data_IF_671309934836
#
_entry.id   IF_671309934836
#
_cell.length_a   1.000
_cell.length_b   1.000
_cell.length_c   1.000
_cell.angle_alpha   90.00
_cell.angle_beta   90.00
_cell.angle_gamma   90.00
#
_symmetry.space_group_name_H-M   'P 1'
#
loop_
_entity.id
_entity.type
_entity.pdbx_description
1 polymer ?
#
# COMPACT_ATOMS: atom_id res chain seq x y z
N UNK A 1 2.19 16.06 4.44
CA UNK A 1 2.47 15.80 2.80
C UNK A 1 4.02 15.50 2.91
N UNK A 2 4.52 16.51 3.01
CA UNK A 2 5.75 16.23 3.57
C UNK A 2 6.58 15.50 4.14
N UNK A 3 5.87 14.96 5.46
CA UNK A 3 6.52 13.56 6.29
C UNK A 3 6.72 12.38 5.31
N UNK A 4 5.44 12.48 4.84
CA UNK A 4 5.15 11.08 3.95
C UNK A 4 6.07 11.07 3.05
N UNK A 5 6.38 12.34 2.07
CA UNK A 5 7.25 12.03 1.33
C UNK A 5 8.68 11.81 1.74
N UNK A 6 9.28 12.69 2.74
CA UNK A 6 10.67 12.16 3.25
C UNK A 6 10.06 10.68 3.57
N UNK A 7 9.26 10.25 4.19
CA UNK A 7 9.35 8.66 4.99
C UNK A 7 9.45 7.68 3.46
N UNK A 8 8.92 8.02 2.13
CA UNK A 8 8.76 7.38 0.94
C UNK A 8 10.74 7.47 0.78
N UNK A 9 10.82 8.90 0.63
CA UNK A 9 12.77 8.50 0.11
C UNK A 9 13.59 7.97 0.94
N UNK A 10 13.17 7.76 1.79
CA UNK A 10 14.17 7.06 3.03
C UNK A 10 14.15 5.81 2.80
N UNK A 11 12.95 5.14 2.59
CA UNK A 11 12.72 4.27 2.11
C UNK A 11 13.28 3.78 0.78
N UNK A 12 13.01 4.73 -0.47
CA UNK A 12 14.25 4.32 -1.93
C UNK A 12 15.57 4.38 -1.68
N UNK A 13 15.68 4.86 -0.81
CA UNK A 13 17.04 4.83 0.45
C UNK A 13 17.98 3.84 0.03
N UNK A 14 17.33 3.29 1.32
CA UNK A 14 17.35 1.73 1.96
C UNK A 14 17.11 0.98 0.85
N UNK A 15 16.38 0.96 -0.25
CA UNK A 15 16.25 -0.11 -1.31
C UNK A 15 17.37 -0.08 -2.16
N UNK A 16 17.94 1.45 -2.69
CA UNK A 16 19.26 1.95 -3.25
C UNK A 16 20.40 0.93 -2.05
N UNK A 17 20.36 0.88 -1.42
CA UNK A 17 21.74 0.61 -0.45
C UNK A 17 22.12 -0.90 -0.36
N UNK A 18 20.42 -1.62 -0.21
CA UNK A 18 20.26 -3.38 -0.05
C UNK A 18 20.91 -3.82 -1.64
N UNK A 19 20.52 -3.16 -2.81
CA UNK A 19 21.06 -3.52 -4.07
C UNK A 19 22.86 -3.01 -4.26
N UNK A 20 22.78 -2.21 -3.97
CA UNK A 20 24.39 -2.04 -3.55
C UNK A 20 25.23 -3.16 -2.62
N UNK A 21 24.80 -3.71 -1.78
CA UNK A 21 24.82 -4.92 -0.81
C UNK A 21 24.95 -6.00 -2.13
N UNK A 22 23.92 -5.99 -2.55
CA UNK A 22 23.27 -7.35 -3.34
C UNK A 22 24.59 -7.53 -3.84
N UNK A 23 24.78 -6.62 -5.03
CA UNK A 23 25.83 -6.35 -5.97
C UNK A 23 27.22 -6.77 -5.52
N UNK A 24 27.78 -6.20 -4.25
CA UNK A 24 28.97 -6.47 -3.75
C UNK A 24 28.55 -7.77 -3.48
N UNK A 25 27.55 -8.43 -2.54
CA UNK A 25 27.71 -10.01 -2.26
C UNK A 25 28.19 -10.78 -3.72
N UNK A 26 27.65 -10.49 -4.53
CA UNK A 26 27.40 -11.03 -5.96
C UNK A 26 29.11 -11.03 -6.62
N UNK A 27 30.08 -10.45 -6.08
CA UNK A 27 30.99 -9.59 -6.87
C UNK A 27 31.93 -10.24 -6.00
N UNK A 28 32.15 -10.35 -4.78
CA UNK A 28 32.74 -10.72 -3.99
C UNK A 28 33.90 -9.41 -3.63
N UNK A 29 33.76 -8.05 -4.16
CA UNK A 29 34.21 -6.96 -3.41
C UNK A 29 33.65 -6.45 -2.48
N UNK A 30 35.19 -5.89 -1.64
CA UNK A 30 34.56 -5.10 -0.08
C UNK A 30 33.82 -4.59 0.18
N UNK A 31 32.81 -4.58 0.84
CA UNK A 31 31.79 -3.97 1.42
C UNK A 31 32.45 -2.48 2.03
N UNK A 32 32.20 -1.67 1.37
CA UNK A 32 32.47 -0.10 1.24
C UNK A 32 31.85 0.48 3.27
N UNK A 33 32.37 0.54 4.12
CA UNK A 33 32.07 1.81 5.48
C UNK A 33 31.12 1.26 5.23
N UNK A 34 29.69 2.39 5.53
CA UNK A 34 28.41 1.93 5.60
C UNK A 34 27.85 0.79 5.11
N UNK A 35 28.22 0.16 4.11
CA UNK A 35 27.62 -1.17 4.02
C UNK A 35 28.17 -2.38 4.68
N UNK A 36 29.18 -1.93 5.24
CA UNK A 36 29.36 -3.36 6.35
C UNK A 36 29.05 -3.29 7.58
N UNK A 37 28.54 -1.90 7.74
CA UNK A 37 27.70 -1.11 9.04
C UNK A 37 26.03 -1.89 8.99
N UNK A 38 25.82 -1.78 7.69
CA UNK A 38 24.95 -2.09 7.55
C UNK A 38 24.44 -4.20 7.35
N UNK A 39 26.07 -4.83 7.22
CA UNK A 39 25.96 -5.78 7.14
C UNK A 39 26.26 -6.48 8.56
N UNK A 40 26.77 -5.86 9.15
CA UNK A 40 26.98 -6.04 10.62
C UNK A 40 25.59 -5.84 11.52
N UNK A 41 24.90 -5.27 11.09
CA UNK A 41 23.16 -4.93 12.03
C UNK A 41 22.70 -6.35 12.13
N UNK A 42 22.04 -6.40 13.24
CA UNK A 42 21.30 -7.51 14.14
C UNK A 42 19.92 -7.62 12.89
N UNK A 43 19.84 -8.54 12.10
CA UNK A 43 18.77 -9.29 10.91
C UNK A 43 19.40 -8.61 9.84
N UNK A 44 20.35 -7.94 9.74
CA UNK A 44 21.03 -7.93 7.91
C UNK A 44 20.75 -9.17 7.07
N UNK A 45 19.95 -8.56 6.05
CA UNK A 45 20.59 -10.00 4.87
C UNK A 45 21.94 -10.21 4.74
N UNK A 46 22.28 -11.77 5.00
CA UNK A 46 23.50 -11.71 4.64
C UNK A 46 23.74 -13.03 3.34
N UNK A 47 22.31 -13.15 2.81
CA UNK A 47 22.88 -13.72 1.24
C UNK A 47 22.25 -12.55 0.24
N UNK A 48 22.34 -12.72 -1.60
CA UNK A 48 21.44 -11.85 -1.99
C UNK A 48 20.48 -12.17 -2.52
N UNK A 49 19.80 -13.47 -1.94
CA UNK A 49 18.61 -13.67 -2.14
C UNK A 49 17.85 -13.16 -0.87
N UNK A 50 18.04 -12.86 0.49
CA UNK A 50 17.44 -12.39 1.34
C UNK A 50 17.56 -10.71 1.24
N UNK A 51 18.49 -10.03 0.70
CA UNK A 51 18.60 -8.79 0.11
C UNK A 51 17.37 -8.55 -1.15
N UNK A 52 17.46 -9.43 -1.80
CA UNK A 52 16.02 -9.49 -2.77
C UNK A 52 14.84 -9.74 -2.39
N UNK A 53 14.93 -10.51 -1.22
CA UNK A 53 13.27 -10.79 -1.08
C UNK A 53 12.72 -9.21 0.18
N UNK A 54 13.95 -8.87 0.50
CA UNK A 54 13.42 -7.13 1.29
C UNK A 54 13.52 -6.30 0.82
N UNK A 55 14.63 -5.95 -0.88
CA UNK A 55 14.07 -4.74 -1.46
C UNK A 55 12.61 -5.10 -2.55
N UNK A 56 12.19 -6.20 -2.31
CA UNK A 56 10.73 -6.47 -3.31
C UNK A 56 9.70 -6.00 -2.03
N UNK A 57 10.20 -6.49 -1.11
CA UNK A 57 8.59 -6.36 0.76
C UNK A 57 8.68 -4.46 0.37
N UNK A 58 9.83 -4.04 0.16
CA UNK A 58 10.23 -2.53 0.16
C UNK A 58 9.65 -1.59 -0.63
N UNK A 59 10.00 -1.98 -2.16
CA UNK A 59 9.38 -1.46 -3.38
C UNK A 59 7.86 -1.56 -3.30
N UNK A 60 7.26 -2.80 -2.58
CA UNK A 60 5.49 -2.59 -2.31
C UNK A 60 5.17 -2.24 -1.60
N UNK A 61 5.93 -1.42 -0.37
CA UNK A 61 5.59 -0.67 0.62
C UNK A 61 5.91 0.72 0.02
N UNK A 62 6.51 0.87 -0.75
CA UNK A 62 6.53 2.02 -1.15
C UNK A 62 5.56 2.69 -2.19
N UNK A 63 5.28 1.57 -3.37
CA UNK A 63 4.15 1.68 -3.76
C UNK A 63 3.14 1.70 -3.43
N UNK A 64 2.52 0.98 -2.61
CA UNK A 64 1.27 1.28 -1.71
C UNK A 64 1.09 2.17 -1.17
N UNK A 65 2.29 3.33 -0.29
CA UNK A 65 2.43 4.73 0.16
C UNK A 65 1.88 5.35 -0.85
N UNK A 66 2.88 5.51 -2.09
CA UNK A 66 2.86 6.61 -3.23
C UNK A 66 0.96 6.52 -3.78
N UNK A 67 0.81 5.21 -3.86
CA UNK A 67 -0.53 5.48 -4.28
C UNK A 67 -1.70 5.93 -3.06
N UNK A 68 -1.30 5.73 -1.53
CA UNK A 68 -2.26 6.44 -1.12
C UNK A 68 -2.14 7.93 -0.88
N UNK A 69 -0.96 8.28 -1.32
CA UNK A 69 -0.51 9.68 -1.45
C UNK A 69 -1.22 10.44 -2.96
N UNK A 70 -1.08 9.84 -3.52
CA UNK A 70 -1.47 10.55 -4.80
C UNK A 70 -3.15 10.64 -4.54
N UNK A 71 -3.76 9.42 -4.03
CA UNK A 71 -5.33 9.50 -4.01
C UNK A 71 -6.26 10.57 -2.90
N UNK A 72 -5.10 10.62 -2.08
CA UNK A 72 -5.00 12.06 -0.75
C UNK A 72 -4.89 13.28 -2.01
N UNK A 73 -4.06 13.50 -2.84
CA UNK A 73 -3.87 14.67 -3.56
C UNK A 73 -5.04 14.56 -4.47
N UNK A 74 -4.99 14.14 -5.19
CA UNK A 74 -6.76 13.91 -6.27
C UNK A 74 -7.62 14.33 -5.16
N UNK A 75 -7.88 14.24 -4.46
CA UNK A 75 -9.41 14.12 -3.45
C UNK A 75 -8.67 15.13 -2.53
N UNK A 76 -8.04 16.41 -2.80
CA UNK A 76 -7.77 17.04 -1.73
C UNK A 76 -8.62 18.11 -1.48
N UNK A 77 -9.80 18.50 -3.07
CA UNK A 77 -10.61 19.38 -3.14
C UNK A 77 -11.43 18.95 -3.10
N UNK A 78 -11.98 17.59 -2.86
CA UNK A 78 -13.19 16.73 -3.31
C UNK A 78 -13.70 16.17 -1.69
N UNK A 79 -15.20 16.51 -0.95
CA UNK A 79 -15.81 15.89 -0.24
C UNK A 79 -16.63 14.67 -0.55
N UNK A 80 -15.81 13.54 -0.25
CA UNK A 80 -16.40 12.45 -1.46
C UNK A 80 -18.20 11.66 -0.05
N UNK A 81 -17.55 12.14 0.93
CA UNK A 81 -18.60 11.85 1.89
C UNK A 81 -19.68 12.01 1.58
N UNK A 82 -20.43 13.07 0.92
CA UNK A 82 -21.53 13.39 1.35
C UNK A 82 -22.73 12.57 -0.02
N UNK A 83 -21.80 12.60 -1.20
CA UNK A 83 -22.35 11.88 -2.19
C UNK A 83 -22.45 10.72 -2.10
N UNK A 84 -21.53 9.77 -1.50
CA UNK A 84 -21.04 8.43 -1.24
C UNK A 84 -22.72 7.89 -0.38
N UNK A 85 -22.76 8.74 1.12
CA UNK A 85 -23.75 8.08 1.86
C UNK A 85 -25.27 8.77 1.43
N UNK A 86 -25.49 10.23 0.99
CA UNK A 86 -26.91 10.48 1.05
C UNK A 86 -27.36 10.27 -0.93
N UNK A 87 -26.32 10.21 -2.15
CA UNK A 87 -26.86 10.14 -3.08
C UNK A 87 -26.63 9.58 -3.91
N UNK A 88 -26.09 8.35 -3.32
CA UNK A 88 -25.48 7.38 -4.64
C UNK A 88 -26.31 6.06 -3.94
N UNK A 89 -26.70 4.49 -4.86
CA UNK A 89 -27.36 3.94 -4.10
C UNK A 89 -26.66 2.91 -3.38
N UNK A 90 -26.67 2.63 -2.60
CA UNK A 90 -25.48 2.00 -1.86
C UNK A 90 -25.54 0.11 -2.28
N UNK A 91 -26.82 -0.19 -3.01
CA UNK A 91 -26.76 -1.18 -3.62
C UNK A 91 -25.88 -1.14 -5.09
N UNK A 92 -25.36 -0.43 -5.85
CA UNK A 92 -24.30 -0.20 -6.47
C UNK A 92 -23.40 -0.53 -6.13
N UNK A 93 -22.93 -0.14 -4.82
CA UNK A 93 -21.87 0.25 -4.39
C UNK A 93 -21.01 -1.97 -4.03
N UNK A 94 -22.53 -2.01 -3.44
CA UNK A 94 -22.70 -3.63 -2.12
C UNK A 94 -22.24 -4.53 -3.41
N UNK A 95 -23.49 -4.06 -5.08
CA UNK A 95 -23.49 -5.13 -5.94
C UNK A 95 -21.64 -5.53 -6.35
N UNK A 96 -21.13 -4.58 -6.57
CA UNK A 96 -20.02 -4.29 -7.11
C UNK A 96 -19.05 -4.75 -6.26
N UNK A 97 -18.60 -4.58 -4.94
CA UNK A 97 -18.33 -5.55 -3.87
C UNK A 97 -18.15 -6.43 -4.24
N UNK A 98 -19.41 -7.41 -4.31
CA UNK A 98 -19.65 -8.97 -4.22
C UNK A 98 -19.20 -9.84 -5.65
N UNK A 99 -19.55 -9.04 -6.47
CA UNK A 99 -18.71 -9.80 -7.85
C UNK A 99 -17.58 -8.98 -8.05
N UNK A 100 -16.94 -8.25 -7.33
CA UNK A 100 -15.16 -8.14 -6.89
C UNK A 100 -14.65 -8.74 -5.92
N UNK A 101 -15.49 -9.59 -4.98
CA UNK A 101 -14.42 -10.41 -3.65
C UNK A 101 -13.96 -9.08 -3.06
N UNK A 102 -14.49 -8.14 -2.91
CA UNK A 102 -14.28 -6.54 -2.22
C UNK A 102 -15.01 -6.84 -1.02
N UNK A 103 -14.31 -7.03 0.13
CA UNK A 103 -14.77 -7.06 1.83
C UNK A 103 -15.49 -5.40 1.86
N UNK A 104 -16.67 -5.04 2.11
CA UNK A 104 -17.31 -4.35 1.96
C UNK A 104 -17.29 -3.41 3.11
N UNK A 105 -16.62 -4.11 4.41
CA UNK A 105 -15.73 -2.81 5.26
C UNK A 105 -14.72 -1.88 5.03
N UNK A 106 -14.08 -2.47 3.47
CA UNK A 106 -13.34 -1.23 3.28
C UNK A 106 -13.89 -0.57 2.67
N UNK A 107 -14.96 0.08 2.05
CA UNK A 107 -16.00 0.71 1.58
C UNK A 107 -17.11 1.51 2.40
N UNK A 108 -17.70 0.83 3.50
CA UNK A 108 -18.50 1.31 4.32
C UNK A 108 -18.24 0.97 5.70
N UNK A 109 -17.93 1.80 6.73
CA UNK A 109 -17.93 1.68 8.07
C UNK A 109 -18.70 0.80 8.86
N UNK A 110 -18.85 -0.13 9.69
CA UNK A 110 -19.70 -0.39 10.50
C UNK A 110 -21.16 0.42 10.64
N UNK A 111 -20.84 1.51 10.92
CA UNK A 111 -22.11 2.63 11.24
C UNK A 111 -22.80 2.99 9.92
N UNK A 112 -21.81 2.98 8.92
CA UNK A 112 -22.88 2.87 7.39
C UNK A 112 -23.54 1.85 6.98
N UNK A 113 -22.94 0.47 7.11
CA UNK A 113 -23.25 -0.45 6.96
C UNK A 113 -25.18 -0.95 7.53
N UNK A 114 -24.59 -0.35 8.97
CA UNK A 114 -25.77 -0.74 9.51
C UNK A 114 -27.07 0.21 9.29
N UNK A 115 -26.81 1.14 8.44
CA UNK A 115 -27.16 2.21 7.45
C UNK A 115 -28.37 1.63 6.69
N UNK A 116 -26.94 1.10 6.09
CA UNK A 116 -27.50 0.50 4.57
C UNK A 116 -27.85 -1.53 4.45
N UNK A 117 -28.18 -1.96 5.90
CA UNK A 117 -28.57 -3.08 6.00
C UNK A 117 -29.58 -3.60 4.88
N UNK A 118 -30.56 -2.72 4.72
CA UNK A 118 -31.57 -3.16 4.09
C UNK A 118 -31.51 -3.40 2.67
N UNK A 119 -29.72 -2.78 1.94
CA UNK A 119 -28.87 -3.18 0.63
C UNK A 119 -28.23 -4.04 0.47
N UNK A 120 -27.85 -4.83 1.96
CA UNK A 120 -26.50 -6.30 1.93
C UNK A 120 -27.00 -7.24 1.32
N UNK A 121 -28.20 -7.57 1.39
CA UNK A 121 -28.56 -8.96 0.95
C UNK A 121 -29.17 -9.14 -0.71
N UNK A 122 -28.13 -7.38 -1.51
CA UNK A 122 -28.90 -7.28 -2.94
C UNK A 122 -28.09 -8.47 -3.75
N UNK A 123 -28.63 -9.25 -4.90
CA UNK A 123 -27.94 -9.36 -5.46
C UNK A 123 -26.65 -8.97 -6.37
N UNK A 124 -25.25 -9.60 -6.71
CA UNK A 124 -24.29 -9.34 -6.95
C UNK A 124 -24.57 -8.58 -8.69
N UNK A 125 -25.26 -9.28 -9.19
CA UNK A 125 -25.53 -8.78 -10.76
C UNK A 125 -26.49 -7.65 -10.92
N UNK A 126 -26.84 -7.13 -9.80
CA UNK A 126 -28.30 -5.99 -10.05
C UNK A 126 -27.58 -4.86 -10.54
N UNK A 127 -28.67 -4.18 -11.23
CA UNK A 127 -28.28 -3.05 -11.91
C UNK A 127 -29.51 -1.64 -11.78
N UNK A 128 -29.22 -0.50 -11.39
CA UNK A 128 -30.08 0.54 -11.35
C UNK A 128 -30.78 1.19 -12.28
#
# INVERSE_FOLDING_TARGET
MEKLREAIQEKLEKVKKLEDLAKALKSGKELKGYLKTLSQEKGAPKNVDACKAQIAKLRERVQKEEMKMQAREDNKSVALGTSRINYMDPRITISWCKMKDVPIEKIFQSNLQAKFNWAMNNDPEWQF
#
